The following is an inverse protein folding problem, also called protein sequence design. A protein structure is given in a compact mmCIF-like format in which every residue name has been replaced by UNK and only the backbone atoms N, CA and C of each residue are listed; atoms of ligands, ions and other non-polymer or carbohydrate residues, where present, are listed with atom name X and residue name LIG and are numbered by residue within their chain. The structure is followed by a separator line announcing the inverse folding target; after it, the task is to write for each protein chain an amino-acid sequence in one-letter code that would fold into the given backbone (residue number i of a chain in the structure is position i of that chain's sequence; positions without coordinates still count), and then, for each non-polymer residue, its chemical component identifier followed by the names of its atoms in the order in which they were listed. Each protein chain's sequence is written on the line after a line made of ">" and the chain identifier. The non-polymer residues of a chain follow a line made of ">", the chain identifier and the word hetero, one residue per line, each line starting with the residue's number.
data_IF_926920131864
#
_entry.id   IF_926920131864
#
_cell.length_a   1.000
_cell.length_b   1.000
_cell.length_c   1.000
_cell.angle_alpha   90.00
_cell.angle_beta   90.00
_cell.angle_gamma   90.00
#
_symmetry.space_group_name_H-M   'P 1'
#
loop_
_entity.id
_entity.type
_entity.pdbx_description
1 polymer ?
#
# COMPACT_ATOMS: atom_id res chain seq x y z
N UNK A 1 84.27 13.19 -43.53
CA UNK A 1 82.79 12.31 -42.66
C UNK A 1 82.85 10.80 -42.67
N UNK A 2 83.04 10.30 -41.77
CA UNK A 2 83.34 8.65 -41.54
C UNK A 2 82.19 7.79 -41.50
N UNK A 3 81.44 7.45 -43.12
CA UNK A 3 80.27 6.54 -43.20
C UNK A 3 80.80 5.16 -42.11
N UNK A 4 81.59 4.98 -41.74
CA UNK A 4 81.97 3.26 -40.80
C UNK A 4 81.33 4.05 -39.84
N UNK A 5 81.43 5.00 -39.02
CA UNK A 5 81.48 5.41 -37.47
C UNK A 5 80.05 5.74 -37.73
N UNK A 6 78.94 6.04 -38.51
CA UNK A 6 77.82 6.03 -38.89
C UNK A 6 77.36 4.86 -39.04
N UNK A 7 77.56 3.75 -39.91
CA UNK A 7 77.26 2.69 -39.69
C UNK A 7 76.91 1.53 -38.48
N UNK A 8 78.19 1.42 -37.62
CA UNK A 8 77.94 1.16 -36.51
C UNK A 8 77.37 1.96 -35.53
N UNK A 9 77.54 3.23 -34.82
CA UNK A 9 76.20 3.62 -34.32
C UNK A 9 74.90 3.33 -35.04
N UNK A 10 74.77 3.51 -36.05
CA UNK A 10 73.14 2.69 -36.58
C UNK A 10 72.95 1.16 -36.18
N UNK A 11 74.28 -0.06 -35.98
CA UNK A 11 73.55 -0.96 -36.08
C UNK A 11 73.82 -1.47 -34.47
N UNK A 12 74.61 -0.44 -33.41
CA UNK A 12 74.56 -0.22 -32.23
C UNK A 12 73.06 0.20 -31.87
N UNK A 13 72.06 0.97 -32.25
CA UNK A 13 71.29 1.62 -32.01
C UNK A 13 69.63 0.34 -32.14
N UNK A 14 70.08 -0.18 -33.75
CA UNK A 14 69.02 -1.47 -33.95
C UNK A 14 69.21 -2.54 -32.88
N UNK A 15 70.66 -3.02 -32.49
CA UNK A 15 70.70 -4.10 -31.31
C UNK A 15 70.20 -3.28 -29.97
N UNK A 16 70.30 -2.49 -29.28
CA UNK A 16 69.96 -1.83 -28.59
C UNK A 16 68.38 -2.11 -28.39
N UNK A 17 67.77 -1.33 -29.74
CA UNK A 17 66.29 -1.55 -30.08
C UNK A 17 65.61 -2.96 -30.28
N UNK A 18 66.30 -4.02 -30.52
CA UNK A 18 65.80 -5.36 -30.42
C UNK A 18 66.58 -5.77 -28.66
N UNK A 19 67.07 -5.93 -28.84
CA UNK A 19 67.09 -6.06 -26.77
C UNK A 19 65.83 -5.41 -26.22
N UNK A 20 65.84 -4.16 -26.12
CA UNK A 20 65.07 -3.57 -25.43
C UNK A 20 62.98 -4.59 -25.73
N UNK A 21 62.74 -4.52 -26.85
CA UNK A 21 61.72 -4.96 -27.39
C UNK A 21 61.70 -6.66 -26.81
N UNK A 22 62.36 -7.64 -26.69
CA UNK A 22 62.65 -8.44 -26.27
C UNK A 22 62.87 -8.85 -24.62
N UNK A 23 63.20 -7.98 -24.27
CA UNK A 23 62.95 -7.70 -22.67
C UNK A 23 61.43 -7.35 -22.82
N UNK A 24 60.61 -6.23 -23.65
CA UNK A 24 59.29 -6.28 -23.27
C UNK A 24 58.39 -7.14 -23.58
N UNK A 25 58.80 -7.98 -24.15
CA UNK A 25 57.80 -9.00 -25.54
C UNK A 25 57.63 -10.59 -23.77
N UNK A 26 59.16 -10.29 -23.16
CA UNK A 26 59.29 -11.34 -22.12
C UNK A 26 58.53 -11.11 -21.02
N UNK A 27 58.93 -9.66 -21.12
CA UNK A 27 58.02 -9.08 -19.94
C UNK A 27 56.61 -9.30 -19.83
N UNK A 28 56.06 -9.17 -21.57
CA UNK A 28 54.56 -9.26 -21.49
C UNK A 28 54.02 -10.53 -21.43
N UNK A 29 54.78 -11.67 -21.35
CA UNK A 29 54.62 -13.07 -21.56
C UNK A 29 54.49 -13.04 -20.05
N UNK A 30 55.61 -12.89 -19.36
CA UNK A 30 55.86 -13.05 -17.75
C UNK A 30 54.29 -12.77 -17.22
N UNK A 31 53.94 -11.42 -17.50
CA UNK A 31 52.55 -10.78 -17.17
C UNK A 31 51.36 -11.24 -17.40
N UNK A 32 51.02 -11.86 -18.66
CA UNK A 32 50.07 -12.56 -18.83
C UNK A 32 49.77 -14.11 -18.35
N UNK A 33 51.03 -14.88 -18.14
CA UNK A 33 51.51 -16.01 -17.66
C UNK A 33 50.80 -16.20 -16.09
N UNK A 34 51.32 -14.89 -15.34
CA UNK A 34 50.76 -14.66 -14.20
C UNK A 34 49.46 -14.22 -13.83
N UNK A 35 48.93 -13.35 -15.15
CA UNK A 35 47.56 -13.04 -14.70
C UNK A 35 46.69 -13.85 -15.27
N UNK A 36 46.85 -15.19 -15.95
CA UNK A 36 46.23 -16.66 -15.86
C UNK A 36 45.97 -16.93 -15.09
N UNK A 37 47.53 -17.60 -14.32
CA UNK A 37 47.48 -18.40 -12.70
C UNK A 37 46.46 -17.51 -11.80
N UNK A 38 46.58 -16.31 -11.56
CA UNK A 38 45.38 -15.83 -11.09
C UNK A 38 44.32 -15.44 -11.32
N UNK A 39 43.66 -15.90 -11.73
CA UNK A 39 42.13 -15.99 -13.02
C UNK A 39 42.38 -17.75 -12.23
N UNK A 40 43.20 -18.86 -12.41
CA UNK A 40 42.75 -20.02 -12.40
C UNK A 40 42.68 -19.79 -10.94
N UNK A 41 43.39 -19.51 -9.89
CA UNK A 41 43.32 -19.77 -8.83
C UNK A 41 42.11 -19.15 -8.90
N UNK A 42 41.31 -18.02 -8.74
CA UNK A 42 40.07 -17.22 -8.65
C UNK A 42 39.15 -18.25 -9.17
N UNK A 43 39.17 -18.44 -9.86
CA UNK A 43 38.20 -19.46 -10.82
C UNK A 43 37.95 -21.01 -10.28
N UNK A 44 39.02 -21.44 -9.15
CA UNK A 44 38.67 -22.69 -8.43
C UNK A 44 38.30 -22.11 -7.18
N UNK A 45 38.79 -21.32 -6.70
CA UNK A 45 38.29 -20.74 -5.41
C UNK A 45 36.66 -20.12 -5.38
N UNK A 46 36.20 -19.72 -6.41
CA UNK A 46 34.99 -19.93 -7.16
C UNK A 46 34.14 -20.72 -7.27
N UNK A 47 34.79 -21.86 -7.39
CA UNK A 47 34.11 -23.21 -8.01
C UNK A 47 33.71 -24.09 -6.33
N UNK A 48 34.70 -23.67 -5.21
CA UNK A 48 34.56 -24.14 -3.97
C UNK A 48 33.50 -23.76 -3.70
N UNK A 49 33.69 -22.23 -3.42
CA UNK A 49 32.41 -21.19 -2.76
C UNK A 49 30.96 -21.46 -3.47
N UNK A 50 31.24 -21.19 -4.83
CA UNK A 50 29.56 -21.40 -5.33
C UNK A 50 29.08 -23.25 -5.58
N UNK A 51 30.07 -24.14 -5.91
CA UNK A 51 29.49 -25.19 -6.25
C UNK A 51 30.90 -26.42 -5.49
N UNK A 52 30.13 -26.46 -4.07
CA UNK A 52 31.05 -27.27 -3.50
C UNK A 52 30.06 -28.82 -3.80
N UNK A 53 29.64 -29.27 -4.23
CA UNK A 53 28.86 -30.51 -5.17
C UNK A 53 30.12 -30.55 -6.17
N UNK A 54 30.45 -30.11 -6.87
CA UNK A 54 31.25 -30.23 -7.91
C UNK A 54 32.48 -30.75 -7.48
N UNK A 55 32.91 -29.84 -6.34
CA UNK A 55 34.47 -30.36 -6.03
C UNK A 55 34.83 -31.92 -5.18
N UNK A 56 32.91 -32.19 -4.72
CA UNK A 56 32.78 -34.11 -4.09
C UNK A 56 32.67 -34.62 -5.03
N UNK A 57 32.18 -34.63 -6.01
CA UNK A 57 31.88 -35.00 -7.43
C UNK A 57 33.20 -35.50 -8.10
N UNK A 58 34.58 -34.33 -8.13
CA UNK A 58 35.44 -34.25 -8.49
C UNK A 58 36.32 -35.22 -7.59
N UNK A 59 36.38 -35.35 -6.49
CA UNK A 59 37.08 -35.83 -5.57
C UNK A 59 36.54 -37.31 -5.63
N UNK A 60 35.07 -37.56 -5.77
CA UNK A 60 34.95 -39.24 -5.84
C UNK A 60 35.27 -39.50 -7.16
N UNK A 61 35.34 -38.75 -8.22
CA UNK A 61 36.02 -39.20 -9.68
C UNK A 61 37.41 -39.35 -9.68
N UNK A 62 38.47 -39.32 -8.28
CA UNK A 62 39.56 -39.21 -8.09
C UNK A 62 40.38 -37.93 -8.71
N UNK A 63 39.96 -36.83 -9.42
CA UNK A 63 40.20 -35.75 -9.97
C UNK A 63 40.82 -34.76 -8.98
N UNK A 64 41.15 -33.80 -9.35
CA UNK A 64 41.57 -32.39 -8.50
C UNK A 64 40.87 -31.36 -9.05
N UNK A 65 40.33 -30.63 -8.68
CA UNK A 65 39.45 -29.21 -8.56
C UNK A 65 41.05 -28.11 -9.45
N UNK A 66 42.01 -28.53 -8.56
CA UNK A 66 43.65 -27.86 -8.90
C UNK A 66 44.10 -28.42 -10.46
N UNK A 67 44.03 -29.29 -10.79
CA UNK A 67 43.94 -29.90 -11.80
C UNK A 67 43.42 -29.98 -13.37
N UNK A 68 42.57 -29.22 -13.33
CA UNK A 68 41.32 -29.22 -14.26
C UNK A 68 41.81 -28.23 -15.18
N UNK A 69 41.95 -28.00 -16.16
CA UNK A 69 41.97 -26.93 -17.39
C UNK A 69 40.76 -25.75 -17.21
N UNK A 70 41.50 -24.53 -17.20
CA UNK A 70 41.06 -23.52 -17.43
C UNK A 70 38.93 -22.99 -17.80
N UNK A 71 39.63 -24.03 -19.33
CA UNK A 71 38.31 -24.19 -20.19
C UNK A 71 37.00 -24.80 -19.16
N UNK A 72 37.25 -26.03 -18.53
CA UNK A 72 36.30 -26.36 -18.07
C UNK A 72 36.18 -26.22 -16.45
N UNK A 73 36.76 -25.55 -16.13
CA UNK A 73 36.18 -24.29 -14.74
C UNK A 73 35.52 -23.66 -14.89
N UNK A 74 35.60 -22.86 -16.16
CA UNK A 74 35.31 -21.42 -16.67
C UNK A 74 33.40 -22.11 -16.62
N UNK A 75 33.61 -23.01 -17.85
CA UNK A 75 32.07 -23.85 -18.36
C UNK A 75 31.45 -23.97 -16.94
N UNK A 76 31.83 -24.90 -16.18
CA UNK A 76 31.71 -25.18 -14.80
C UNK A 76 30.67 -24.17 -14.26
N UNK A 77 31.35 -23.20 -13.98
CA UNK A 77 31.20 -21.98 -13.14
C UNK A 77 30.24 -21.43 -14.21
N UNK A 78 30.04 -21.22 -15.57
CA UNK A 78 28.92 -20.27 -16.15
C UNK A 78 27.67 -21.59 -16.49
N UNK A 79 27.58 -22.41 -16.37
CA UNK A 79 26.45 -23.71 -15.63
C UNK A 79 25.73 -23.47 -14.51
N UNK A 80 26.84 -23.39 -13.47
CA UNK A 80 26.39 -22.95 -12.32
C UNK A 80 25.90 -21.47 -12.32
N UNK A 81 26.19 -20.57 -12.63
CA UNK A 81 25.46 -19.16 -12.63
C UNK A 81 24.31 -19.02 -13.58
N UNK A 82 24.25 -19.91 -14.56
CA UNK A 82 23.04 -19.79 -15.13
C UNK A 82 21.75 -20.22 -14.36
N UNK A 83 22.07 -21.65 -13.37
CA UNK A 83 21.34 -22.28 -12.77
C UNK A 83 20.74 -21.68 -12.33
N UNK A 84 21.77 -20.74 -11.13
CA UNK A 84 21.75 -19.83 -10.01
C UNK A 84 20.83 -18.74 -10.04
N UNK A 85 20.93 -18.24 -11.24
CA UNK A 85 19.85 -17.14 -11.82
C UNK A 85 18.71 -17.73 -12.20
N UNK A 86 18.23 -18.86 -12.86
CA UNK A 86 16.86 -19.83 -13.11
C UNK A 86 16.40 -19.74 -11.47
N UNK A 87 17.25 -20.21 -10.63
CA UNK A 87 16.44 -20.61 -9.40
C UNK A 87 15.80 -19.84 -8.72
N UNK A 88 16.56 -18.85 -8.88
CA UNK A 88 16.37 -17.20 -8.27
C UNK A 88 15.57 -16.72 -8.84
N UNK A 89 15.30 -16.79 -10.22
CA UNK A 89 13.91 -16.32 -10.76
C UNK A 89 12.62 -16.96 -10.79
N UNK A 90 12.75 -18.18 -10.62
CA UNK A 90 11.93 -19.50 -10.60
C UNK A 90 11.13 -19.12 -8.83
N UNK A 91 11.95 -18.43 -7.95
CA UNK A 91 11.56 -18.46 -6.41
C UNK A 91 11.05 -17.13 -6.68
N UNK A 92 11.99 -16.06 -7.16
CA UNK A 92 11.51 -14.13 -7.10
C UNK A 92 10.20 -14.37 -7.48
N UNK A 93 9.70 -14.69 -9.03
CA UNK A 93 8.56 -14.39 -9.56
C UNK A 93 7.41 -14.36 -8.76
N UNK A 94 7.15 -15.91 -8.55
CA UNK A 94 5.52 -15.75 -8.15
C UNK A 94 5.76 -14.88 -6.83
N UNK A 95 6.37 -14.68 -5.96
CA UNK A 95 6.56 -13.74 -4.70
C UNK A 95 6.16 -12.73 -5.67
N UNK A 96 6.88 -12.34 -6.61
CA UNK A 96 6.64 -10.82 -6.72
C UNK A 96 4.86 -10.54 -7.32
N UNK A 97 4.65 -11.54 -8.27
CA UNK A 97 3.40 -11.79 -8.97
C UNK A 97 1.90 -11.91 -7.89
N UNK A 98 2.38 -12.59 -6.48
CA UNK A 98 1.61 -12.32 -5.84
C UNK A 98 1.35 -10.74 -5.01
N UNK A 99 2.78 -10.33 -4.96
CA UNK A 99 3.09 -9.55 -4.38
C UNK A 99 2.14 -7.90 -5.16
N UNK A 100 2.56 -8.06 -6.46
CA UNK A 100 1.37 -6.97 -7.89
C UNK A 100 0.33 -7.33 -7.11
N UNK A 101 -0.60 -8.49 -7.38
CA UNK A 101 -1.98 -8.57 -7.00
C UNK A 101 -2.20 -8.45 -5.65
N UNK A 102 -1.69 -8.49 -4.56
CA UNK A 102 -2.25 -7.94 -3.28
C UNK A 102 -1.89 -6.06 -3.82
N UNK A 103 -1.21 -5.99 -3.84
CA UNK A 103 -0.89 -4.05 -4.44
C UNK A 103 -2.24 -3.65 -5.22
N UNK A 104 -2.50 -4.49 -6.22
CA UNK A 104 -3.67 -3.96 -7.06
C UNK A 104 -4.77 -4.05 -6.42
N UNK A 105 -4.97 -5.47 -5.64
CA UNK A 105 -6.42 -5.44 -4.70
C UNK A 105 -6.27 -4.14 -4.15
N UNK A 106 -5.34 -3.90 -3.05
CA UNK A 106 -5.43 -2.85 -2.11
C UNK A 106 -5.69 -1.30 -3.07
N UNK A 107 -4.96 -1.44 -3.98
CA UNK A 107 -5.40 0.05 -5.08
C UNK A 107 -6.37 0.50 -5.23
N UNK A 108 -7.40 -1.18 -5.78
CA UNK A 108 -8.66 -1.06 -6.40
C UNK A 108 -9.81 -0.70 -5.07
N UNK A 109 -9.60 -1.41 -3.77
CA UNK A 109 -9.93 -0.85 -2.83
C UNK A 109 -10.10 0.25 -2.56
N UNK A 110 -9.03 0.99 -2.36
CA UNK A 110 -8.69 2.62 -2.22
C UNK A 110 -9.27 3.27 -3.24
N UNK A 111 -9.22 3.22 -4.30
CA UNK A 111 -9.79 3.86 -5.22
C UNK A 111 -11.78 3.94 -5.16
N UNK A 112 -12.38 2.70 -4.46
CA UNK A 112 -13.75 2.51 -4.04
C UNK A 112 -13.85 3.24 -3.18
N UNK A 113 -13.12 2.83 -1.70
CA UNK A 113 -13.25 3.38 -0.48
C UNK A 113 -13.43 5.56 -0.87
N UNK A 114 -12.14 6.11 -1.55
CA UNK A 114 -11.91 7.34 -1.57
C UNK A 114 -13.40 7.90 -2.71
N UNK A 115 -14.03 6.91 -3.55
CA UNK A 115 -15.29 7.19 -4.22
C UNK A 115 -16.52 7.33 -3.13
N UNK A 116 -16.82 6.16 -2.11
CA UNK A 116 -17.48 6.53 -1.18
C UNK A 116 -17.48 7.72 -0.05
N UNK A 117 -15.96 7.72 0.08
CA UNK A 117 -15.68 9.21 1.19
C UNK A 117 -16.06 10.70 0.43
N UNK A 118 -15.89 10.58 -0.72
CA UNK A 118 -16.62 11.86 -1.84
C UNK A 118 -18.28 12.08 -1.98
N UNK A 119 -18.87 10.40 -2.40
CA UNK A 119 -19.83 10.65 -2.20
C UNK A 119 -21.16 11.18 -0.88
N UNK A 120 -20.47 10.31 0.24
CA UNK A 120 -20.78 10.65 1.60
C UNK A 120 -20.27 12.44 2.10
N UNK A 121 -19.49 12.63 1.84
CA UNK A 121 -19.15 14.21 1.37
C UNK A 121 -20.24 14.65 1.08
N UNK A 122 -20.76 14.60 -0.14
CA UNK A 122 -21.36 15.03 -1.14
C UNK A 122 -23.03 15.79 -0.59
N UNK A 123 -23.53 14.07 0.25
CA UNK A 123 -24.50 13.72 0.36
C UNK A 123 -24.29 15.23 2.31
N UNK A 124 -23.58 15.01 2.85
CA UNK A 124 -23.19 15.68 3.81
C UNK A 124 -23.63 16.96 3.80
N UNK A 125 -22.81 17.47 2.40
CA UNK A 125 -23.14 19.03 2.03
C UNK A 125 -24.74 19.54 2.14
N UNK A 126 -25.11 18.33 0.97
CA UNK A 126 -26.46 18.48 0.72
C UNK A 126 -27.26 18.94 2.29
N UNK A 127 -27.45 18.13 2.93
CA UNK A 127 -28.50 18.04 3.86
C UNK A 127 -27.35 18.75 5.01
N UNK A 128 -26.70 19.58 5.29
CA UNK A 128 -26.53 21.05 5.52
C UNK A 128 -26.61 21.82 5.07
N UNK A 129 -26.61 21.95 3.71
CA UNK A 129 -27.56 22.94 2.93
C UNK A 129 -28.91 23.17 2.82
N UNK A 130 -29.77 21.96 3.31
CA UNK A 130 -31.33 21.81 3.35
C UNK A 130 -31.42 22.11 4.90
N UNK A 131 -30.41 21.73 5.66
CA UNK A 131 -30.73 22.60 7.18
C UNK A 131 -30.24 23.54 7.40
N UNK A 132 -29.65 24.94 7.15
CA UNK A 132 -29.20 25.79 6.63
C UNK A 132 -30.65 26.51 6.30
N UNK A 133 -31.44 26.22 4.93
CA UNK A 133 -32.59 26.64 4.36
C UNK A 133 -33.91 26.60 5.23
N UNK A 134 -33.90 25.51 6.15
CA UNK A 134 -34.98 24.72 6.28
C UNK A 134 -34.99 25.80 8.29
N UNK A 135 -33.72 26.27 8.74
CA UNK A 135 -33.64 26.77 9.65
C UNK A 135 -33.88 28.48 9.17
N UNK A 136 -33.30 28.95 8.12
CA UNK A 136 -33.66 30.69 7.77
C UNK A 136 -34.99 30.40 7.32
N UNK A 137 -35.64 29.64 7.09
CA UNK A 137 -37.09 29.55 6.65
C UNK A 137 -38.21 29.52 8.20
N UNK A 138 -37.84 28.70 9.21
CA UNK A 138 -38.26 28.40 10.17
C UNK A 138 -38.28 30.10 11.03
N UNK A 139 -36.76 30.55 10.72
CA UNK A 139 -36.82 32.18 11.64
C UNK A 139 -37.41 33.23 10.49
N UNK A 140 -37.63 32.87 9.35
CA UNK A 140 -38.62 33.96 8.93
C UNK A 140 -40.53 33.70 9.46
N UNK A 141 -40.38 32.64 9.17
CA UNK A 141 -41.85 32.17 9.85
C UNK A 141 -41.78 32.64 11.13
N UNK A 142 -41.38 32.71 12.01
CA UNK A 142 -41.21 32.86 13.51
C UNK A 142 -41.19 34.30 13.70
N UNK A 143 -40.64 35.35 12.52
CA UNK A 143 -40.75 37.15 12.42
C UNK A 143 -41.94 37.31 11.79
N UNK A 144 -42.66 36.59 11.06
CA UNK A 144 -43.64 36.86 10.76
C UNK A 144 -44.92 36.44 11.38
N UNK A 145 -45.15 35.46 12.01
CA UNK A 145 -46.05 35.08 13.07
C UNK A 145 -46.01 36.24 14.16
N UNK A 146 -44.23 36.94 14.55
CA UNK A 146 -44.37 37.59 15.43
C UNK A 146 -44.87 39.06 14.94
N UNK A 147 -44.72 39.74 13.83
CA UNK A 147 -45.55 40.32 13.26
C UNK A 147 -47.36 40.80 13.57
N UNK A 148 -47.50 39.28 12.61
CA UNK A 148 -49.16 39.08 12.87
C UNK A 148 -49.46 39.44 14.24
N UNK A 149 -48.99 39.22 15.09
CA UNK A 149 -49.32 39.32 16.64
C UNK A 149 -49.31 40.76 16.95
N UNK A 150 -48.91 41.41 16.09
CA UNK A 150 -48.68 43.48 16.39
C UNK A 150 -49.20 44.36 15.32
N UNK A 151 -50.33 43.20 14.79
CA UNK A 151 -50.93 44.26 14.16
C UNK A 151 -52.99 43.91 14.46
N UNK A 152 -52.88 43.24 15.82
CA UNK A 152 -54.21 43.11 16.33
C UNK A 152 -54.32 44.12 17.49
N UNK A 153 -55.54 45.00 17.70
CA UNK A 153 -55.61 45.98 18.42
C UNK A 153 -55.90 45.37 19.67
N UNK A 154 -54.69 45.97 20.99
CA UNK A 154 -54.89 45.57 22.40
C UNK A 154 -56.41 45.56 23.10
N UNK A 155 -56.60 44.74 22.96
CA UNK A 155 -57.83 43.90 23.89
C UNK A 155 -57.97 42.73 25.32
N UNK A 156 -56.55 43.32 26.22
CA UNK A 156 -57.03 42.92 27.46
C UNK A 156 -56.90 41.55 27.64
N UNK A 157 -56.59 41.28 29.15
CA UNK A 157 -55.61 40.06 29.46
C UNK A 157 -56.30 38.55 29.67
N UNK A 158 -55.55 37.88 29.53
CA UNK A 158 -55.45 36.09 30.57
C UNK A 158 -56.96 35.83 30.95
N UNK A 159 -57.81 35.43 30.62
CA UNK A 159 -58.97 34.57 30.84
C UNK A 159 -57.99 32.98 30.46
N UNK A 160 -57.28 32.74 31.69
CA UNK A 160 -57.70 31.08 31.64
C UNK A 160 -58.58 30.42 31.54
N UNK A 161 -59.04 30.24 30.15
CA UNK A 161 -60.34 29.14 30.06
C UNK A 161 -59.96 27.95 30.89
N UNK A 162 -61.08 27.57 31.63
CA UNK A 162 -60.84 26.45 32.53
C UNK A 162 -60.39 25.10 32.10
N UNK A 163 -59.04 25.05 32.27
CA UNK A 163 -59.09 23.23 31.88
C UNK A 163 -60.69 22.38 32.01
N UNK A 164 -60.58 21.98 30.28
CA UNK A 164 -61.79 20.92 30.50
C UNK A 164 -61.60 19.87 31.40
N UNK A 165 -62.95 20.11 32.23
CA UNK A 165 -62.47 18.78 33.42
C UNK A 165 -62.18 17.56 33.08
N UNK A 166 -60.19 17.66 33.64
CA UNK A 166 -59.84 16.00 33.58
C UNK A 166 -60.86 16.01 34.88
N UNK A 167 -61.34 14.37 35.04
CA UNK A 167 -61.81 13.86 36.22
C UNK A 167 -60.45 14.12 37.14
N UNK A 168 -59.75 14.59 38.12
CA UNK A 168 -59.10 13.67 39.02
C UNK A 168 -59.40 12.90 39.70
N UNK A 169 -59.15 11.52 39.26
CA UNK A 169 -58.75 10.45 39.86
C UNK A 169 -58.06 9.94 40.15
N UNK A 170 -57.11 10.07 41.27
CA UNK A 170 -56.19 9.66 41.95
C UNK A 170 -54.80 9.01 41.37
N UNK A 171 -53.96 10.16 42.03
CA UNK A 171 -52.15 9.55 41.74
C UNK A 171 -52.10 8.09 42.53
N UNK A 172 -51.61 7.69 42.78
CA UNK A 172 -50.40 6.02 42.99
C UNK A 172 -51.25 4.89 41.69
N UNK A 173 -51.27 4.53 40.99
CA UNK A 173 -50.93 3.50 39.79
C UNK A 173 -51.11 3.38 39.05
N UNK A 174 -50.14 2.95 38.05
CA UNK A 174 -49.62 2.70 36.75
C UNK A 174 -51.30 2.26 36.01
N UNK A 175 -52.00 3.68 35.00
CA UNK A 175 -53.57 3.15 34.54
C UNK A 175 -53.45 1.84 34.24
N UNK A 176 -54.55 0.94 34.23
CA UNK A 176 -54.39 -0.12 33.40
C UNK A 176 -54.62 -0.73 31.98
N UNK A 177 -54.91 0.46 31.37
CA UNK A 177 -54.60 0.41 29.94
C UNK A 177 -52.83 0.16 29.49
N UNK A 178 -52.07 1.23 30.69
CA UNK A 178 -50.44 0.68 30.64
C UNK A 178 -50.11 -0.54 30.84
N UNK A 179 -50.36 -1.20 32.20
CA UNK A 179 -50.16 -2.59 32.64
C UNK A 179 -50.62 -3.39 31.33
N UNK A 180 -51.21 -3.23 30.92
CA UNK A 180 -51.72 -4.26 29.48
C UNK A 180 -51.12 -4.00 28.28
N UNK A 181 -50.92 -3.02 28.43
CA UNK A 181 -50.09 -2.25 26.96
C UNK A 181 -48.52 -2.70 27.19
N UNK A 182 -47.69 -2.53 28.45
CA UNK A 182 -46.59 -3.58 28.46
C UNK A 182 -46.80 -4.72 28.35
N UNK A 183 -48.07 -5.92 28.77
CA UNK A 183 -47.42 -7.32 28.10
C UNK A 183 -47.90 -7.40 26.44
N UNK A 184 -48.27 -6.71 26.01
CA UNK A 184 -48.02 -6.44 24.95
C UNK A 184 -47.27 -6.91 24.27
N UNK A 185 -47.65 -7.41 23.05
CA UNK A 185 -46.69 -8.35 22.17
C UNK A 185 -45.34 -7.15 21.53
N UNK A 186 -45.96 -6.07 21.37
CA UNK A 186 -45.34 -4.65 20.22
C UNK A 186 -44.90 -3.55 21.77
N UNK A 187 -44.84 -3.84 22.72
CA UNK A 187 -44.75 -2.97 23.87
C UNK A 187 -43.19 -2.16 23.50
N UNK A 188 -42.10 -2.81 23.55
CA UNK A 188 -40.73 -2.60 22.92
C UNK A 188 -40.90 -1.63 21.68
N UNK A 189 -41.65 -2.08 20.97
CA UNK A 189 -41.59 -1.11 19.47
C UNK A 189 -42.21 -0.25 19.78
N UNK A 190 -43.16 0.13 20.56
CA UNK A 190 -44.08 0.81 20.70
C UNK A 190 -43.56 1.93 21.59
N UNK A 191 -42.89 1.83 22.80
CA UNK A 191 -42.24 2.49 23.85
C UNK A 191 -40.57 2.98 22.90
N UNK A 192 -40.25 2.73 22.34
CA UNK A 192 -39.13 3.00 21.57
C UNK A 192 -39.58 4.07 20.00
N UNK A 193 -40.59 3.53 19.54
CA UNK A 193 -41.54 5.28 18.55
C UNK A 193 -42.00 6.26 19.70
N UNK A 194 -42.59 5.98 20.59
CA UNK A 194 -43.06 6.58 21.61
C UNK A 194 -41.51 8.18 21.88
N UNK A 195 -40.92 7.29 22.45
CA UNK A 195 -39.44 8.11 22.94
C UNK A 195 -38.54 8.83 21.62
N UNK A 196 -39.07 7.78 20.62
CA UNK A 196 -38.33 9.13 19.43
C UNK A 196 -39.32 10.40 19.58
N UNK A 197 -40.44 9.49 19.05
CA UNK A 197 -41.63 10.89 18.56
C UNK A 197 -41.32 11.86 19.85
N UNK A 198 -41.13 11.60 21.16
CA UNK A 198 -41.04 12.62 22.34
C UNK A 198 -39.50 13.31 22.71
N UNK A 199 -38.55 12.69 21.75
CA UNK A 199 -36.95 13.23 21.61
C UNK A 199 -36.87 13.92 20.08
N UNK A 200 -37.98 13.57 18.94
CA UNK A 200 -37.55 14.65 17.93
C UNK A 200 -38.84 15.20 17.64
N UNK A 201 -39.51 15.39 18.04
CA UNK A 201 -41.15 16.20 17.91
C UNK A 201 -41.73 15.61 16.51
N UNK A 202 -41.42 14.59 16.24
CA UNK A 202 -42.29 14.59 14.75
C UNK A 202 -43.17 13.13 14.47
N UNK A 203 -44.66 13.42 14.66
CA UNK A 203 -45.08 12.12 14.54
C UNK A 203 -45.45 12.59 12.84
N UNK A 204 -45.20 10.88 12.55
CA UNK A 204 -45.71 10.43 10.91
C UNK A 204 -46.86 9.96 11.00
N UNK A 205 -47.87 10.55 10.52
CA UNK A 205 -49.15 10.36 10.14
C UNK A 205 -48.90 8.81 9.92
N UNK A 206 -49.53 7.64 10.35
CA UNK A 206 -49.75 6.11 9.56
C UNK A 206 -50.39 6.87 8.12
N UNK A 207 -49.87 6.77 6.96
CA UNK A 207 -50.96 6.27 5.93
C UNK A 207 -51.57 4.71 5.97
N UNK A 208 -53.54 5.84 6.22
CA UNK A 208 -54.04 4.58 6.54
C UNK A 208 -53.92 3.89 5.07
N UNK A 209 -53.91 2.91 4.68
CA UNK A 209 -54.22 2.10 3.11
C UNK A 209 -55.49 1.23 2.72
#
# INVERSE_FOLDING_TARGET
>A
MDQSALRQTADEITIANLRSLLNVQTELRDQSERRAHDAEIAFQDLLQTLAPEESERLQRSGASIESLPFGQLADILRAKARQLVSDLARLQRPQIENAEAIISKAYTQNTLLRGELKRVKELLEGVQAENVRLRSENEALKKARGKKTENEPEVRPVRSSPAAAVPSEKANGEPEWMVDWRKSKHFEYDSQAILLLGRTGLSRRPEIA
#
